data_IF_048272812395
#
_entry.id   IF_048272812395
#
_cell.length_a   1.000
_cell.length_b   1.000
_cell.length_c   1.000
_cell.angle_alpha   90.00
_cell.angle_beta   90.00
_cell.angle_gamma   90.00
#
_symmetry.space_group_name_H-M   'P 1'
#
loop_
_entity.id
_entity.type
_entity.pdbx_description
1 polymer ?
#
# COMPACT_ATOMS: atom_id res chain seq x y z
N UNK A 1 -4.82 55.82 26.75
CA UNK A 1 -4.50 56.08 25.82
C UNK A 1 -4.28 54.49 24.97
N UNK A 2 -5.44 54.46 24.09
CA UNK A 2 -4.73 53.20 23.20
C UNK A 2 -5.21 51.73 23.49
N UNK A 3 -6.09 51.49 23.33
CA UNK A 3 -6.24 49.72 22.87
C UNK A 3 -6.04 49.50 21.72
N UNK A 4 -4.84 48.31 21.09
CA UNK A 4 -5.57 47.80 19.98
C UNK A 4 -6.79 47.19 19.72
N UNK A 5 -7.03 47.14 18.14
CA UNK A 5 -8.55 46.85 17.83
C UNK A 5 -8.13 45.66 16.95
N UNK A 6 -8.50 44.37 16.88
CA UNK A 6 -8.41 43.66 15.97
C UNK A 6 -9.01 43.35 14.33
N UNK A 7 -8.68 42.77 13.23
CA UNK A 7 -9.52 43.81 12.20
C UNK A 7 -9.84 42.42 11.80
N UNK A 8 -11.28 42.74 11.63
CA UNK A 8 -12.73 41.42 11.57
C UNK A 8 -12.70 41.59 9.81
N UNK A 9 -11.69 41.90 8.98
CA UNK A 9 -12.31 42.09 7.68
C UNK A 9 -11.02 40.96 6.67
N UNK A 10 -10.31 40.49 7.17
CA UNK A 10 -9.86 39.49 6.56
C UNK A 10 -10.30 37.96 7.25
N UNK A 11 -11.44 37.58 8.04
CA UNK A 11 -11.93 36.30 8.14
C UNK A 11 -13.04 36.17 6.88
N UNK A 12 -13.91 37.70 6.69
CA UNK A 12 -15.11 37.59 6.04
C UNK A 12 -14.91 37.51 4.61
N UNK A 13 -13.32 38.21 3.83
CA UNK A 13 -13.08 37.78 2.65
C UNK A 13 -12.80 36.38 2.24
N UNK A 14 -12.26 35.67 3.22
CA UNK A 14 -11.79 34.13 3.31
C UNK A 14 -13.23 33.23 2.85
N UNK A 15 -14.16 33.62 3.80
CA UNK A 15 -15.17 33.03 3.57
C UNK A 15 -16.11 33.18 2.21
N UNK A 16 -15.69 34.42 1.65
CA UNK A 16 -16.56 34.82 0.19
C UNK A 16 -15.79 33.98 -0.71
N UNK A 17 -14.84 33.89 -0.39
CA UNK A 17 -13.65 33.35 -1.71
C UNK A 17 -14.27 31.84 -1.79
N UNK A 18 -14.43 31.03 -0.51
CA UNK A 18 -14.74 29.60 -0.33
C UNK A 18 -15.71 29.29 -1.01
N UNK A 19 -17.00 30.54 -0.97
CA UNK A 19 -18.28 30.45 -1.13
C UNK A 19 -18.39 30.24 -2.82
N UNK A 20 -17.95 31.39 -3.29
CA UNK A 20 -17.47 31.74 -4.73
C UNK A 20 -16.82 30.55 -5.47
N UNK A 21 -15.79 29.70 -4.86
CA UNK A 21 -15.31 28.30 -5.90
C UNK A 21 -16.41 27.56 -5.53
N UNK A 22 -17.22 26.93 -4.25
CA UNK A 22 -18.50 25.76 -3.98
C UNK A 22 -19.55 26.30 -5.33
N UNK A 23 -19.93 27.91 -5.28
CA UNK A 23 -20.64 28.19 -6.61
C UNK A 23 -19.79 27.92 -8.03
N UNK A 24 -18.99 28.36 -8.20
CA UNK A 24 -18.08 28.05 -9.52
C UNK A 24 -18.09 26.92 -9.82
N UNK A 25 -17.79 25.91 -9.13
CA UNK A 25 -17.54 24.47 -9.39
C UNK A 25 -19.00 23.67 -9.42
N UNK A 26 -20.13 24.22 -9.08
CA UNK A 26 -21.26 24.25 -9.15
C UNK A 26 -21.81 23.75 -10.60
N UNK A 27 -21.38 25.28 -10.85
CA UNK A 27 -22.11 26.01 -12.23
C UNK A 27 -21.02 25.49 -13.67
N UNK A 28 -19.89 24.61 -13.69
CA UNK A 28 -19.40 24.25 -14.24
C UNK A 28 -19.80 23.04 -14.58
N UNK A 29 -19.92 21.78 -13.86
CA UNK A 29 -20.84 20.78 -13.71
C UNK A 29 -21.71 20.54 -14.41
N UNK A 30 -22.83 21.82 -14.82
CA UNK A 30 -23.95 21.83 -14.87
C UNK A 30 -24.30 22.22 -16.45
N UNK A 31 -23.18 22.60 -17.23
CA UNK A 31 -23.04 22.83 -18.64
C UNK A 31 -22.81 22.02 -19.78
N UNK A 32 -22.29 20.83 -19.32
CA UNK A 32 -22.33 20.15 -20.78
C UNK A 32 -22.75 18.86 -20.67
N UNK A 33 -24.22 18.92 -21.59
CA UNK A 33 -25.35 17.66 -21.75
C UNK A 33 -25.33 18.21 -23.29
N UNK A 34 -25.33 17.35 -24.13
CA UNK A 34 -25.84 17.09 -25.67
C UNK A 34 -24.76 15.37 -26.48
N UNK A 35 -25.63 14.51 -26.69
CA UNK A 35 -26.20 14.22 -26.88
C UNK A 35 -26.98 12.34 -26.33
N UNK A 36 -27.97 12.74 -26.70
CA UNK A 36 -29.35 11.70 -26.72
C UNK A 36 -29.25 10.71 -28.00
N UNK A 37 -29.77 9.61 -27.57
CA UNK A 37 -29.72 8.46 -28.40
C UNK A 37 -30.45 7.01 -27.52
N UNK A 38 -32.04 6.95 -27.51
CA UNK A 38 -33.17 6.32 -27.20
C UNK A 38 -32.85 4.72 -26.44
N UNK A 39 -33.14 4.44 -25.65
CA UNK A 39 -34.05 3.24 -25.28
C UNK A 39 -34.82 2.64 -25.85
N UNK A 40 -34.97 1.03 -25.84
CA UNK A 40 -35.38 0.28 -24.90
C UNK A 40 -35.52 -1.12 -26.25
N UNK A 41 -35.32 -2.01 -25.75
CA UNK A 41 -35.79 -3.82 -25.34
C UNK A 41 -35.27 -4.59 -24.92
N UNK A 42 -36.16 -5.27 -24.19
CA UNK A 42 -35.71 -6.60 -23.56
C UNK A 42 -34.64 -6.73 -22.24
N UNK A 43 -36.11 -6.45 -21.35
CA UNK A 43 -36.16 -7.43 -19.95
C UNK A 43 -36.41 -8.79 -20.15
N UNK A 44 -35.95 -10.08 -19.82
CA UNK A 44 -35.65 -10.51 -18.54
C UNK A 44 -35.14 -11.76 -18.08
N UNK A 45 -33.96 -12.19 -18.16
CA UNK A 45 -33.42 -13.36 -17.96
C UNK A 45 -31.88 -13.21 -16.30
N UNK A 46 -31.44 -13.84 -15.78
CA UNK A 46 -31.67 -14.84 -14.69
C UNK A 46 -31.82 -14.57 -13.10
N UNK A 47 -32.30 -15.20 -12.74
CA UNK A 47 -32.44 -15.15 -11.04
C UNK A 47 -31.59 -16.56 -10.70
N UNK A 48 -31.33 -16.76 -9.68
CA UNK A 48 -30.53 -17.88 -8.70
C UNK A 48 -29.73 -18.63 -9.32
N UNK A 49 -28.71 -19.20 -7.98
CA UNK A 49 -27.08 -20.52 -7.93
C UNK A 49 -26.29 -20.14 -7.47
N UNK A 50 -25.45 -20.06 -6.75
CA UNK A 50 -24.17 -20.92 -6.24
C UNK A 50 -23.87 -20.47 -5.22
N UNK A 51 -24.61 -21.21 -4.06
CA UNK A 51 -23.84 -22.02 -2.89
C UNK A 51 -22.91 -23.48 -3.02
N UNK A 52 -22.62 -24.05 -2.45
CA UNK A 52 -21.84 -25.53 -2.51
C UNK A 52 -20.46 -25.52 -3.61
N UNK A 53 -19.21 -25.43 -2.45
CA UNK A 53 -18.08 -25.81 -3.37
C UNK A 53 -17.18 -25.81 -2.03
N UNK A 54 -17.15 -27.18 -1.22
CA UNK A 54 -16.31 -27.67 -0.19
C UNK A 54 -14.43 -27.14 -0.10
N UNK A 55 -14.08 -26.83 1.43
CA UNK A 55 -13.40 -26.40 1.70
C UNK A 55 -12.26 -27.31 1.84
N UNK A 56 -11.73 -28.22 1.19
CA UNK A 56 -11.32 -29.71 1.47
C UNK A 56 -9.75 -29.79 0.20
N UNK A 57 -9.80 -29.11 -0.98
CA UNK A 57 -8.72 -29.17 -1.86
C UNK A 57 -7.43 -28.09 -1.16
N UNK A 58 -7.84 -27.10 -0.41
CA UNK A 58 -6.81 -26.48 0.33
C UNK A 58 -5.27 -26.79 1.22
N UNK A 59 -5.65 -27.88 1.52
CA UNK A 59 -4.87 -28.39 2.46
C UNK A 59 -3.74 -29.15 1.66
N UNK A 60 -3.87 -30.13 0.53
CA UNK A 60 -2.82 -31.05 0.13
C UNK A 60 -1.62 -30.22 -0.40
N UNK A 61 -1.93 -28.91 -0.84
CA UNK A 61 -0.94 -28.36 -2.13
C UNK A 61 0.69 -27.76 -0.97
N UNK A 62 0.06 -27.40 0.18
CA UNK A 62 1.15 -26.81 1.18
C UNK A 62 2.10 -27.52 1.64
N UNK A 63 1.71 -29.23 1.35
CA UNK A 63 3.04 -30.13 1.59
C UNK A 63 4.01 -30.37 0.66
N UNK A 64 3.26 -30.14 -0.47
CA UNK A 64 4.01 -30.04 -1.97
C UNK A 64 4.90 -28.87 -2.08
N UNK A 65 4.46 -27.29 -1.56
CA UNK A 65 4.57 -26.05 -1.61
C UNK A 65 6.33 -25.74 -0.68
N UNK A 66 6.60 -26.45 0.43
CA UNK A 66 7.47 -26.66 1.23
C UNK A 66 9.04 -27.34 0.74
N UNK A 67 8.75 -28.43 0.12
CA UNK A 67 9.82 -29.34 -0.77
C UNK A 67 10.05 -28.75 -2.13
N UNK A 68 8.76 -27.89 -2.67
CA UNK A 68 9.18 -26.99 -4.01
C UNK A 68 9.70 -25.49 -3.56
N UNK A 69 10.04 -25.30 -2.61
CA UNK A 69 10.75 -24.02 -1.93
C UNK A 69 12.36 -24.64 -2.01
N UNK A 70 12.74 -25.32 -2.15
CA UNK A 70 14.33 -25.94 -2.54
C UNK A 70 14.49 -26.24 -3.91
N UNK A 71 14.15 -25.64 -4.93
CA UNK A 71 14.63 -26.37 -6.35
C UNK A 71 14.27 -24.27 -6.87
N UNK A 72 15.57 -23.49 -7.27
CA UNK A 72 16.59 -23.93 -8.42
C UNK A 72 17.79 -23.11 -8.38
N UNK A 73 18.79 -23.48 -8.57
CA UNK A 73 20.17 -22.40 -8.35
C UNK A 73 19.62 -21.00 -9.62
N UNK A 74 19.84 -19.73 -9.01
CA UNK A 74 19.15 -18.65 -9.79
C UNK A 74 20.73 -18.19 -10.53
N UNK A 75 20.43 -18.68 -11.69
CA UNK A 75 21.62 -17.88 -12.78
C UNK A 75 21.67 -17.01 -14.04
N UNK A 76 20.63 -15.47 -13.27
CA UNK A 76 21.09 -14.92 -13.78
C UNK A 76 22.52 -13.87 -13.06
N UNK A 77 23.73 -14.58 -13.97
CA UNK A 77 24.92 -14.25 -13.76
C UNK A 77 25.28 -12.95 -14.32
N UNK A 78 24.44 -12.25 -15.20
CA UNK A 78 24.58 -11.19 -16.39
C UNK A 78 23.41 -10.50 -16.12
N UNK A 79 23.75 -9.18 -16.13
CA UNK A 79 23.10 -8.08 -16.03
C UNK A 79 22.47 -7.60 -17.12
N UNK A 80 23.00 -7.61 -18.19
CA UNK A 80 23.04 -7.44 -19.67
C UNK A 80 21.98 -8.46 -20.20
N UNK A 81 21.79 -9.74 -19.68
CA UNK A 81 20.27 -10.42 -19.87
C UNK A 81 18.99 -10.16 -19.76
N UNK A 82 19.01 -9.40 -18.21
CA UNK A 82 18.00 -8.79 -17.60
C UNK A 82 17.23 -7.27 -18.45
N UNK A 83 18.42 -6.64 -18.97
CA UNK A 83 18.41 -5.73 -20.38
C UNK A 83 17.76 -5.90 -21.57
N UNK A 84 18.47 -7.64 -21.86
CA UNK A 84 17.82 -7.49 -23.31
C UNK A 84 16.58 -8.18 -23.18
N UNK A 85 16.36 -8.86 -22.26
CA UNK A 85 14.85 -9.51 -22.17
C UNK A 85 14.00 -8.72 -21.57
N UNK A 86 14.50 -7.30 -21.55
CA UNK A 86 13.78 -5.98 -21.06
C UNK A 86 13.02 -5.84 -19.96
N UNK A 87 13.36 -6.84 -18.55
CA UNK A 87 12.98 -7.22 -17.47
C UNK A 87 12.86 -5.70 -16.35
N UNK A 88 13.70 -4.54 -16.85
CA UNK A 88 13.52 -3.71 -16.01
C UNK A 88 12.99 -2.43 -16.72
N UNK A 89 12.36 -1.90 -16.18
CA UNK A 89 11.07 -0.63 -16.34
C UNK A 89 10.24 -0.76 -17.26
N UNK A 90 10.29 -0.38 -18.31
CA UNK A 90 9.38 -0.29 -19.53
C UNK A 90 10.35 -0.02 -20.59
N UNK A 91 10.61 -0.95 -21.80
CA UNK A 91 10.60 -1.08 -22.97
C UNK A 91 11.00 0.56 -23.33
N UNK A 92 9.94 1.48 -23.69
CA UNK A 92 9.51 2.50 -24.40
C UNK A 92 10.16 3.82 -23.90
N UNK A 93 10.73 3.50 -22.78
CA UNK A 93 11.94 4.53 -21.72
C UNK A 93 13.47 4.14 -22.24
N UNK A 94 13.66 2.86 -22.72
CA UNK A 94 14.97 2.74 -22.34
C UNK A 94 16.01 3.57 -22.98
N UNK A 95 16.74 3.97 -22.90
CA UNK A 95 18.16 4.94 -23.67
C UNK A 95 17.85 6.26 -22.89
N UNK A 96 17.11 6.34 -21.98
CA UNK A 96 16.64 7.83 -21.36
C UNK A 96 17.30 7.53 -19.88
N UNK A 97 18.09 9.17 -19.42
CA UNK A 97 19.19 9.11 -18.33
C UNK A 97 18.74 9.30 -16.95
N UNK A 98 17.70 8.03 -16.71
CA UNK A 98 17.68 7.44 -15.05
C UNK A 98 19.14 8.26 -13.73
N UNK A 99 20.07 8.10 -14.29
CA UNK A 99 21.24 8.41 -13.48
C UNK A 99 21.34 9.73 -13.07
N UNK A 100 21.11 10.91 -14.20
CA UNK A 100 20.87 12.31 -13.98
C UNK A 100 19.62 12.77 -13.49
N UNK A 101 18.46 12.01 -13.69
CA UNK A 101 17.24 12.11 -13.04
C UNK A 101 17.09 11.59 -11.52
N UNK A 102 18.14 10.83 -11.29
CA UNK A 102 17.92 10.52 -9.56
C UNK A 102 18.57 11.17 -8.98
N UNK A 103 19.90 12.56 -9.87
CA UNK A 103 20.55 13.37 -8.80
C UNK A 103 20.25 14.66 -9.09
N UNK A 104 19.77 15.08 -10.42
CA UNK A 104 19.35 16.34 -9.98
C UNK A 104 17.45 16.54 -10.49
N UNK A 105 16.59 18.09 -10.54
CA UNK A 105 16.06 17.88 -11.06
C UNK A 105 15.80 17.93 -12.57
N UNK A 106 15.22 17.44 -13.37
CA UNK A 106 15.31 17.16 -15.01
C UNK A 106 13.24 17.41 -15.36
N UNK A 107 12.94 17.85 -16.09
CA UNK A 107 12.04 18.50 -16.95
C UNK A 107 11.25 17.16 -17.51
N UNK A 108 10.16 16.87 -16.54
CA UNK A 108 9.48 16.14 -16.57
C UNK A 108 8.95 15.17 -18.33
N UNK A 109 8.68 16.24 -19.15
CA UNK A 109 8.19 16.69 -20.87
C UNK A 109 9.16 15.84 -21.47
N UNK A 110 10.46 15.53 -21.22
CA UNK A 110 11.66 14.60 -22.09
C UNK A 110 11.32 13.47 -21.61
N UNK A 111 10.70 13.22 -20.84
CA UNK A 111 10.49 11.39 -20.69
C UNK A 111 8.63 11.21 -21.76
N UNK A 112 8.69 9.66 -22.07
CA UNK A 112 7.44 9.23 -22.39
C UNK A 112 6.54 9.37 -21.38
N UNK A 113 5.16 9.97 -21.71
CA UNK A 113 4.40 10.59 -20.73
C UNK A 113 3.25 8.90 -21.04
N UNK A 114 3.58 7.76 -21.33
CA UNK A 114 2.80 6.65 -21.57
C UNK A 114 3.71 5.72 -22.05
N UNK A 115 3.05 3.91 -21.49
CA UNK A 115 3.93 2.98 -21.35
C UNK A 115 2.65 1.93 -22.45
N UNK A 116 3.64 0.87 -23.18
CA UNK A 116 2.70 -0.09 -23.59
C UNK A 116 1.67 -0.34 -22.17
N UNK A 117 0.21 -0.37 -22.18
CA UNK A 117 -0.32 -1.50 -20.99
C UNK A 117 -0.45 -2.72 -21.65
N UNK A 118 -0.70 -3.45 -20.51
CA UNK A 118 -0.84 -5.06 -20.39
C UNK A 118 -2.13 -5.20 -19.69
N UNK A 119 -3.36 -5.93 -20.69
CA UNK A 119 -4.47 -6.21 -20.11
C UNK A 119 -4.44 -7.45 -19.55
N UNK A 120 -5.49 -7.74 -18.50
CA UNK A 120 -6.32 -9.09 -17.98
C UNK A 120 -6.03 -10.01 -19.04
N UNK A 121 -6.52 -10.14 -20.22
CA UNK A 121 -6.66 -11.25 -21.06
C UNK A 121 -5.68 -12.09 -21.36
N UNK A 122 -4.07 -10.47 -21.91
CA UNK A 122 -3.32 -10.95 -22.33
C UNK A 122 -2.04 -11.68 -20.91
N UNK A 123 -2.29 -10.94 -19.83
CA UNK A 123 -1.57 -11.78 -18.56
C UNK A 123 -2.06 -13.39 -18.47
N UNK A 124 -3.84 -14.00 -18.86
CA UNK A 124 -4.52 -14.69 -18.53
C UNK A 124 -3.79 -15.90 -19.33
N UNK A 125 -3.99 -14.94 -20.97
CA UNK A 125 -2.90 -16.37 -22.32
C UNK A 125 -1.69 -16.78 -21.62
N UNK A 126 -0.70 -15.74 -21.13
CA UNK A 126 0.48 -15.89 -20.81
C UNK A 126 0.81 -16.89 -20.07
N UNK A 127 0.04 -16.41 -18.71
CA UNK A 127 -0.21 -17.38 -17.21
C UNK A 127 -0.65 -18.84 -17.74
N UNK A 128 -1.11 -19.02 -19.03
CA UNK A 128 -1.44 -20.31 -19.32
C UNK A 128 0.15 -21.24 -19.09
N UNK A 129 0.94 -20.98 -19.61
CA UNK A 129 2.24 -21.52 -19.46
C UNK A 129 3.25 -20.36 -18.32
N UNK A 130 3.09 -21.19 -16.50
CA UNK A 130 3.95 -20.53 -16.00
C UNK A 130 5.16 -20.54 -16.22
N UNK A 131 5.82 -21.56 -17.29
CA UNK A 131 7.67 -21.27 -17.11
C UNK A 131 7.67 -20.01 -17.95
N UNK A 132 6.83 -19.88 -18.96
CA UNK A 132 6.71 -18.73 -19.92
C UNK A 132 6.52 -18.12 -19.56
N UNK A 133 5.45 -17.22 -18.52
CA UNK A 133 4.98 -16.59 -18.22
C UNK A 133 6.12 -15.98 -17.09
N UNK A 134 6.94 -16.54 -16.35
CA UNK A 134 8.02 -16.52 -15.34
C UNK A 134 8.75 -15.67 -16.10
N UNK A 135 9.53 -16.30 -17.36
CA UNK A 135 10.58 -15.73 -18.14
C UNK A 135 9.87 -14.72 -18.93
N UNK A 136 9.16 -14.18 -19.01
CA UNK A 136 8.66 -13.43 -19.86
C UNK A 136 8.74 -11.75 -19.21
N UNK A 137 8.18 -12.06 -18.05
CA UNK A 137 7.68 -11.22 -16.51
C UNK A 137 8.97 -10.36 -16.19
N UNK A 138 9.41 -11.25 -16.06
CA UNK A 138 10.81 -11.20 -15.66
C UNK A 138 10.92 -11.70 -13.68
N UNK A 139 10.20 -12.87 -13.64
CA UNK A 139 10.24 -12.43 -12.04
C UNK A 139 11.25 -13.67 -11.17
N UNK A 140 12.06 -13.94 -12.44
CA UNK A 140 13.41 -14.82 -12.03
C UNK A 140 14.51 -13.32 -12.16
N UNK A 141 14.62 -12.07 -12.47
CA UNK A 141 15.42 -11.20 -12.90
C UNK A 141 16.73 -11.04 -11.58
N UNK A 142 16.04 -11.31 -10.68
CA UNK A 142 17.56 -10.93 -9.28
C UNK A 142 18.57 -11.80 -9.52
N UNK A 143 19.68 -11.56 -8.69
CA UNK A 143 20.55 -12.92 -9.02
C UNK A 143 19.76 -13.90 -7.36
N UNK A 144 20.73 -15.03 -7.18
CA UNK A 144 20.76 -15.27 -6.19
C UNK A 144 21.25 -15.15 -4.75
N UNK A 145 19.55 -14.52 -3.89
CA UNK A 145 19.46 -14.13 -2.57
C UNK A 145 20.24 -14.47 -1.89
N UNK A 146 21.14 -13.75 -0.83
CA UNK A 146 22.45 -13.67 0.18
C UNK A 146 21.92 -14.34 1.45
N UNK A 147 22.37 -15.23 1.81
CA UNK A 147 22.18 -15.77 3.23
C UNK A 147 21.54 -14.76 4.20
N UNK A 148 21.41 -13.43 4.31
CA UNK A 148 20.86 -12.47 4.89
C UNK A 148 20.06 -12.58 4.84
N UNK A 149 18.96 -12.68 3.47
CA UNK A 149 17.96 -12.12 3.22
C UNK A 149 16.79 -13.51 2.71
N UNK A 150 18.10 -15.07 3.14
CA UNK A 150 16.96 -16.07 3.06
C UNK A 150 16.97 -16.16 4.57
N UNK A 151 17.52 -16.16 6.05
CA UNK A 151 17.40 -15.75 6.83
C UNK A 151 15.95 -14.70 7.36
N UNK A 152 15.80 -13.59 6.78
CA UNK A 152 14.73 -12.99 6.87
C UNK A 152 13.93 -12.51 5.69
N UNK A 153 13.05 -13.89 5.63
CA UNK A 153 11.76 -13.58 4.66
C UNK A 153 11.02 -12.37 5.58
N UNK A 154 10.16 -11.55 4.12
CA UNK A 154 9.42 -10.38 4.07
C UNK A 154 8.63 -10.78 3.64
N UNK A 155 7.07 -10.50 4.20
CA UNK A 155 5.79 -10.40 3.82
C UNK A 155 5.31 -9.54 3.07
N UNK A 156 4.64 -8.91 1.81
CA UNK A 156 3.58 -8.06 1.55
C UNK A 156 2.52 -8.87 1.22
N UNK A 157 1.41 -7.22 1.73
CA UNK A 157 0.09 -7.24 1.53
C UNK A 157 -0.12 -6.11 0.54
N UNK A 158 -0.25 -6.47 -0.89
CA UNK A 158 -0.54 -5.54 -1.84
C UNK A 158 -2.44 -5.80 -2.17
N UNK A 159 -2.93 -4.54 -2.01
CA UNK A 159 -4.30 -4.01 -2.08
C UNK A 159 -4.46 -3.25 -3.31
N UNK A 160 -5.24 -3.80 -4.27
CA UNK A 160 -5.65 -2.86 -5.22
C UNK A 160 -6.52 -3.37 -5.93
N UNK A 161 -7.46 -2.53 -6.98
CA UNK A 161 -9.29 -2.74 -7.57
C UNK A 161 -8.79 -2.04 -9.36
N UNK A 162 -7.50 -1.44 -9.55
CA UNK A 162 -7.30 -0.82 -10.75
C UNK A 162 -5.88 -1.18 -11.66
N UNK A 163 -5.78 -1.06 -13.10
CA UNK A 163 -4.40 -0.85 -13.32
C UNK A 163 -3.34 -2.10 -12.89
N UNK A 164 -3.62 -3.76 -13.08
CA UNK A 164 -3.05 -4.58 -12.84
C UNK A 164 -2.06 -4.68 -13.43
N UNK A 165 -1.71 -3.82 -14.54
CA UNK A 165 -0.03 -4.11 -14.79
C UNK A 165 0.65 -3.38 -14.13
N UNK A 166 0.23 -1.90 -13.55
CA UNK A 166 1.05 -1.21 -12.32
C UNK A 166 1.22 -2.32 -11.31
N UNK A 167 0.26 -3.48 -10.89
CA UNK A 167 0.30 -4.19 -9.58
C UNK A 167 1.36 -4.91 -9.94
N UNK A 168 1.34 -5.84 -10.77
CA UNK A 168 2.51 -6.84 -11.35
C UNK A 168 3.66 -5.99 -11.34
N UNK A 169 3.91 -4.86 -11.63
CA UNK A 169 4.94 -4.28 -12.35
C UNK A 169 5.59 -3.53 -10.81
N UNK A 170 4.85 -3.61 -9.15
CA UNK A 170 5.63 -3.64 -8.01
C UNK A 170 5.42 -4.93 -7.47
N UNK A 171 4.73 -5.87 -8.25
CA UNK A 171 5.05 -7.27 -7.43
C UNK A 171 5.91 -7.54 -8.03
N UNK A 172 6.54 -7.62 -8.99
CA UNK A 172 7.90 -7.70 -9.80
C UNK A 172 8.68 -7.37 -8.98
N UNK A 173 8.95 -5.66 -8.94
CA UNK A 173 9.75 -4.82 -8.13
C UNK A 173 10.47 -5.97 -6.79
N UNK A 174 9.29 -6.21 -5.94
CA UNK A 174 9.30 -6.93 -4.44
C UNK A 174 9.41 -8.41 -4.44
N UNK A 175 9.38 -8.83 -5.96
CA UNK A 175 9.41 -10.47 -6.01
C UNK A 175 10.85 -11.10 -5.24
N UNK A 176 11.49 -11.85 -4.61
CA UNK A 176 11.89 -12.53 -4.38
C UNK A 176 11.19 -14.07 -3.94
N UNK A 177 12.25 -15.13 -4.12
CA UNK A 177 11.28 -16.88 -3.98
C UNK A 177 11.19 -17.07 -2.68
N UNK A 178 12.34 -16.35 -1.61
CA UNK A 178 12.03 -16.68 -0.10
C UNK A 178 10.81 -15.88 0.65
N UNK A 179 10.43 -14.68 -0.14
CA UNK A 179 9.62 -14.16 0.43
C UNK A 179 8.06 -14.54 0.59
N UNK A 180 7.08 -13.81 0.73
CA UNK A 180 5.10 -14.04 0.64
C UNK A 180 4.40 -12.54 0.53
N UNK A 181 3.79 -13.14 -0.04
CA UNK A 181 2.82 -12.05 -0.70
C UNK A 181 1.31 -12.35 -1.06
N UNK A 182 0.61 -11.91 -0.50
CA UNK A 182 -0.90 -11.92 -0.28
C UNK A 182 -1.43 -10.30 -1.28
N UNK A 183 -2.11 -11.15 -2.00
CA UNK A 183 -2.99 -9.91 -3.39
C UNK A 183 -4.52 -10.14 -2.68
N UNK A 184 -4.71 -8.74 -2.09
CA UNK A 184 -6.11 -8.48 -1.34
C UNK A 184 -6.46 -7.67 -2.89
N UNK A 185 -7.55 -8.49 -3.51
CA UNK A 185 -8.24 -7.99 -4.64
C UNK A 185 -9.73 -7.09 -4.49
N UNK A 186 -9.58 -5.95 -4.97
CA UNK A 186 -11.44 -5.63 -4.71
C UNK A 186 -12.58 -6.14 -5.41
N UNK A 187 -13.69 -6.47 -4.83
CA UNK A 187 -14.73 -6.92 -5.73
C UNK A 187 -15.05 -6.66 -6.70
N UNK A 188 -14.93 -5.22 -6.55
CA UNK A 188 -15.45 -4.45 -7.92
C UNK A 188 -15.05 -4.41 -8.92
N UNK A 189 -14.02 -5.41 -9.04
CA UNK A 189 -13.22 -5.43 -10.05
C UNK A 189 -13.88 -6.29 -11.50
N UNK A 190 -13.36 -6.77 -12.52
CA UNK A 190 -14.42 -7.50 -13.67
C UNK A 190 -13.82 -8.79 -13.11
N UNK A 191 -14.64 -9.77 -14.09
CA UNK A 191 -14.19 -11.33 -13.89
C UNK A 191 -12.89 -11.66 -14.29
N UNK A 192 -12.58 -11.04 -15.72
CA UNK A 192 -11.47 -11.19 -16.45
C UNK A 192 -10.03 -10.12 -15.45
N UNK A 193 -10.07 -9.65 -14.43
CA UNK A 193 -9.23 -8.79 -13.73
C UNK A 193 -9.11 -9.89 -12.26
N UNK A 194 -9.97 -10.20 -12.07
CA UNK A 194 -9.79 -11.23 -11.09
C UNK A 194 -9.18 -12.48 -11.50
N UNK A 195 -9.59 -13.06 -12.66
CA UNK A 195 -8.62 -14.29 -12.93
C UNK A 195 -7.45 -14.07 -13.70
N UNK A 196 -7.17 -12.75 -14.34
CA UNK A 196 -5.61 -12.75 -14.65
C UNK A 196 -4.71 -12.71 -13.00
N UNK A 197 -5.40 -12.05 -11.80
CA UNK A 197 -4.62 -12.12 -10.79
C UNK A 197 -4.48 -13.87 -10.24
N UNK A 198 -5.48 -14.40 -10.26
CA UNK A 198 -5.33 -15.90 -10.19
C UNK A 198 -4.69 -16.68 -11.02
N UNK A 199 -4.45 -16.26 -12.03
CA UNK A 199 -3.28 -17.20 -12.51
C UNK A 199 -2.28 -16.50 -12.78
N UNK A 200 -1.81 -15.65 -12.17
CA UNK A 200 -0.66 -15.08 -12.04
C UNK A 200 0.09 -15.71 -10.29
N UNK A 201 -1.00 -15.33 -9.35
CA UNK A 201 -0.68 -15.97 -8.26
C UNK A 201 -0.57 -17.91 -8.30
N UNK A 202 -1.32 -18.85 -9.23
CA UNK A 202 -0.97 -20.27 -9.84
C UNK A 202 0.29 -19.83 -10.71
N UNK A 203 0.92 -19.32 -10.66
CA UNK A 203 2.37 -19.37 -11.48
C UNK A 203 3.43 -19.07 -10.37
N UNK A 204 3.23 -18.11 -9.41
CA UNK A 204 4.17 -17.84 -8.39
C UNK A 204 3.91 -18.75 -7.25
N UNK A 205 4.66 -19.32 -6.74
CA UNK A 205 4.13 -20.09 -5.09
C UNK A 205 4.18 -19.75 -4.04
N UNK A 206 4.55 -18.36 -3.90
CA UNK A 206 4.98 -17.90 -2.55
C UNK A 206 4.04 -16.83 -2.79
N UNK A 207 3.34 -16.17 -4.00
CA UNK A 207 2.30 -15.20 -4.06
C UNK A 207 0.59 -16.18 -4.18
N UNK A 208 0.06 -15.86 -3.56
CA UNK A 208 -1.04 -15.97 -3.24
C UNK A 208 -2.62 -14.88 -3.67
N UNK A 209 -3.88 -15.06 -3.90
CA UNK A 209 -4.98 -14.05 -3.43
C UNK A 209 -5.71 -14.26 -2.20
N UNK A 210 -6.27 -13.46 -1.14
CA UNK A 210 -6.39 -13.55 0.17
C UNK A 210 -7.91 -14.28 0.10
N UNK A 211 -7.82 -15.11 0.86
CA UNK A 211 -8.76 -16.29 1.24
C UNK A 211 -10.19 -15.57 0.99
N UNK A 212 -10.60 -14.37 1.58
CA UNK A 212 -11.47 -13.64 1.39
C UNK A 212 -10.95 -12.02 0.79
N UNK A 213 -12.26 -11.86 0.14
CA UNK A 213 -11.97 -10.74 -0.67
C UNK A 213 -13.01 -9.99 -0.25
N UNK A 214 -13.02 -8.40 -0.28
CA UNK A 214 -13.99 -7.01 0.06
C UNK A 214 -14.26 -6.64 -0.99
N UNK A 215 -15.35 -5.93 -0.70
CA UNK A 215 -15.69 -4.80 -1.46
C UNK A 215 -15.45 -3.30 -0.73
N UNK A 216 -14.25 -3.05 -1.38
CA UNK A 216 -13.88 -1.61 -0.57
C UNK A 216 -14.51 -0.30 -0.83
N UNK A 217 -15.32 -0.13 0.45
CA UNK A 217 -15.81 1.57 0.42
C UNK A 217 -14.43 2.05 1.30
N UNK A 218 -14.57 3.49 0.38
CA UNK A 218 -13.30 4.62 0.95
C UNK A 218 -13.77 4.93 2.35
N UNK A 219 -12.55 4.94 2.96
CA UNK A 219 -12.99 5.41 4.98
C UNK A 219 -14.07 4.88 5.53
N UNK A 220 -14.54 3.35 4.60
CA UNK A 220 -14.98 2.12 5.05
C UNK A 220 -14.31 1.03 5.73
N UNK A 221 -14.58 0.24 6.86
CA UNK A 221 -14.07 -0.85 7.26
C UNK A 221 -13.35 -1.83 6.61
N UNK A 222 -14.15 -2.00 5.20
CA UNK A 222 -13.76 -2.86 4.72
C UNK A 222 -12.11 -2.70 4.28
N UNK A 223 -11.62 -1.86 3.76
CA UNK A 223 -10.20 -0.93 3.71
C UNK A 223 -8.96 -1.59 4.58
N UNK A 224 -9.54 -1.92 6.18
CA UNK A 224 -8.46 -2.20 7.55
C UNK A 224 -9.13 -4.22 7.45
N UNK A 225 -10.00 -4.52 6.87
CA UNK A 225 -10.24 -5.42 7.14
C UNK A 225 -10.20 -6.58 5.58
N UNK A 226 -9.55 -5.93 4.73
CA UNK A 226 -8.36 -6.67 3.78
C UNK A 226 -7.13 -6.96 4.22
N UNK A 227 -6.38 -5.94 4.67
CA UNK A 227 -5.30 -6.31 5.50
C UNK A 227 -5.41 -7.29 6.55
N UNK A 228 -6.64 -7.18 7.69
CA UNK A 228 -6.90 -8.46 8.52
C UNK A 228 -6.76 -9.82 8.08
N UNK A 229 -7.43 -9.69 6.84
CA UNK A 229 -7.80 -10.69 6.04
C UNK A 229 -6.72 -12.07 5.89
N UNK A 230 -5.66 -11.18 5.04
CA UNK A 230 -4.39 -11.14 4.32
C UNK A 230 -3.32 -11.86 5.81
N UNK A 231 -3.29 -10.87 6.75
CA UNK A 231 -2.87 -10.65 7.98
C UNK A 231 -2.77 -12.43 8.31
N UNK A 232 -4.24 -12.54 8.51
CA UNK A 232 -4.76 -14.23 8.82
C UNK A 232 -4.14 -15.22 7.71
N UNK A 233 -4.43 -15.47 6.79
CA UNK A 233 -4.16 -15.72 5.59
C UNK A 233 -2.08 -16.09 5.66
N UNK A 234 -1.48 -15.12 5.80
CA UNK A 234 -0.22 -14.76 5.80
C UNK A 234 0.75 -15.76 7.43
N UNK A 235 -0.47 -15.68 8.24
CA UNK A 235 -0.05 -16.38 9.71
C UNK A 235 -0.07 -17.52 9.16
N UNK A 236 -0.84 -18.52 8.74
CA UNK A 236 -1.41 -20.11 8.34
C UNK A 236 -0.24 -20.45 7.14
N UNK A 237 0.35 -19.23 6.33
CA UNK A 237 1.47 -19.69 5.53
C UNK A 237 2.99 -20.64 5.83
N UNK A 238 3.55 -21.41 5.24
CA UNK A 238 4.46 -22.41 5.83
C UNK A 238 5.85 -21.78 5.94
N UNK A 239 6.05 -20.35 5.35
CA UNK A 239 7.22 -19.41 5.47
C UNK A 239 6.79 -18.48 6.51
N UNK A 240 7.97 -18.85 7.45
CA UNK A 240 8.42 -18.03 8.60
C UNK A 240 8.71 -16.68 8.42
N UNK A 241 7.99 -15.77 8.07
CA UNK A 241 8.43 -14.24 8.07
C UNK A 241 8.67 -13.64 8.78
N UNK A 242 9.14 -12.52 8.99
CA UNK A 242 9.42 -11.90 10.23
C UNK A 242 8.44 -10.34 10.26
N UNK A 243 8.53 -9.94 9.41
CA UNK A 243 7.62 -8.42 9.53
C UNK A 243 6.37 -8.73 7.89
N UNK A 244 5.35 -8.38 8.44
CA UNK A 244 4.54 -7.69 7.12
C UNK A 244 4.50 -6.41 6.66
N UNK A 245 4.62 -5.78 5.48
CA UNK A 245 4.56 -4.57 5.07
C UNK A 245 3.07 -4.37 4.54
N UNK A 246 1.86 -3.67 4.36
CA UNK A 246 1.04 -3.43 3.75
C UNK A 246 1.03 -2.27 3.11
N UNK A 247 0.33 -1.97 1.35
CA UNK A 247 0.72 -1.35 0.72
C UNK A 247 -0.43 -1.17 -0.55
N UNK A 248 -1.08 -0.22 -0.57
CA UNK A 248 -2.05 0.17 -2.38
C UNK A 248 -0.94 -0.70 -3.42
N UNK A 249 -1.47 -0.90 -4.23
CA UNK A 249 -1.07 -1.02 -6.05
C UNK A 249 0.00 0.36 -6.37
N UNK A 250 -0.80 0.98 -5.81
CA UNK A 250 -0.02 2.67 -6.07
C UNK A 250 1.14 3.33 -5.54
N UNK A 251 1.67 1.79 -4.39
CA UNK A 251 3.32 2.36 -4.24
C UNK A 251 4.42 2.04 -4.58
N UNK A 252 5.74 2.15 -4.53
CA UNK A 252 6.12 2.03 -5.10
C UNK A 252 7.61 1.98 -4.06
N UNK A 253 8.59 1.13 -3.90
CA UNK A 253 9.80 0.62 -3.55
C UNK A 253 10.69 1.86 -3.46
N UNK A 254 11.21 2.03 -2.34
CA UNK A 254 12.45 2.98 -2.36
C UNK A 254 13.44 2.07 -2.38
N UNK A 255 13.58 1.23 -1.49
CA UNK A 255 14.81 -0.07 -0.56
C UNK A 255 14.47 -1.13 -1.79
N UNK A 256 15.41 -1.67 -1.73
CA UNK A 256 15.79 -2.90 -2.01
C UNK A 256 15.54 -4.16 -1.04
N UNK A 257 15.22 -5.39 -1.47
CA UNK A 257 14.96 -5.94 -0.49
C UNK A 257 16.11 -6.43 0.71
N UNK A 258 17.32 -6.79 0.39
CA UNK A 258 18.66 -6.53 1.02
C UNK A 258 18.28 -5.46 1.86
N UNK A 259 18.54 -4.01 0.80
CA UNK A 259 18.52 -3.03 2.42
C UNK A 259 17.04 -2.75 3.31
N UNK A 260 15.85 -3.86 2.77
CA UNK A 260 15.10 -3.75 3.69
C UNK A 260 14.77 -4.89 5.27
N UNK A 261 15.95 -6.04 4.39
CA UNK A 261 16.22 -7.05 5.62
C UNK A 261 17.29 -6.22 6.91
N UNK A 262 17.49 -5.60 6.15
CA UNK A 262 18.91 -5.08 6.99
C UNK A 262 17.76 -4.00 8.11
N UNK A 263 17.66 -2.90 7.71
CA UNK A 263 16.71 -2.13 8.24
C UNK A 263 16.12 -2.84 9.30
N UNK A 264 14.96 -3.63 9.04
CA UNK A 264 14.51 -4.55 9.65
C UNK A 264 14.89 -5.52 11.20
N UNK A 265 15.90 -5.93 10.15
CA UNK A 265 16.72 -6.55 11.73
C UNK A 265 17.14 -5.21 12.65
N UNK A 266 17.47 -4.33 12.14
CA UNK A 266 17.87 -3.19 13.25
C UNK A 266 16.43 -3.02 13.81
N UNK A 267 15.22 -2.51 13.63
CA UNK A 267 14.25 -2.69 14.14
C UNK A 267 13.89 -3.98 15.03
N UNK A 268 14.29 -4.98 15.10
CA UNK A 268 14.63 -6.10 15.86
C UNK A 268 13.08 -6.39 16.70
N UNK A 269 12.25 -6.89 16.12
CA UNK A 269 10.70 -6.54 16.67
C UNK A 269 9.98 -5.21 16.88
N UNK A 270 10.68 -4.26 16.37
CA UNK A 270 9.41 -2.95 16.61
C UNK A 270 9.12 -2.92 15.62
N UNK A 271 7.79 -2.27 15.59
CA UNK A 271 7.20 -2.35 14.39
C UNK A 271 7.16 -0.52 14.20
N UNK A 272 6.85 -0.01 12.67
CA UNK A 272 6.76 1.19 12.32
C UNK A 272 5.32 1.39 11.97
N UNK A 273 4.63 2.11 12.96
CA UNK A 273 3.25 2.86 12.64
C UNK A 273 3.17 3.91 12.98
N UNK A 274 2.60 4.83 12.22
CA UNK A 274 2.46 6.08 12.60
C UNK A 274 0.95 6.47 13.64
N UNK A 275 1.58 7.55 14.43
CA UNK A 275 0.84 7.82 15.74
C UNK A 275 0.88 9.42 15.77
N UNK A 276 -0.35 9.92 16.34
CA UNK A 276 -0.25 11.31 16.49
C UNK A 276 -1.40 11.37 17.60
N UNK A 277 -0.95 12.21 18.65
CA UNK A 277 -2.32 12.59 19.58
C UNK A 277 -3.03 13.92 19.54
N UNK A 278 -3.98 14.60 19.50
CA UNK A 278 -4.64 15.90 20.20
C UNK A 278 -5.17 16.59 18.82
N UNK A 279 -5.45 17.64 18.39
CA UNK A 279 -6.21 18.38 17.78
C UNK A 279 -6.05 17.75 16.13
N UNK A 280 -4.97 17.06 15.77
CA UNK A 280 -5.13 16.38 14.60
C UNK A 280 -5.54 14.82 14.76
N UNK A 281 -5.77 14.16 15.44
CA UNK A 281 -6.64 13.39 15.37
C UNK A 281 -8.17 13.10 15.15
N UNK A 282 -8.72 14.65 14.29
CA UNK A 282 -9.98 14.58 14.19
C UNK A 282 -11.07 13.84 15.28
N UNK A 283 -11.60 14.37 15.76
CA UNK A 283 -12.34 13.37 17.33
C UNK A 283 -13.23 13.48 16.78
N UNK A 284 -14.25 13.62 16.14
CA UNK A 284 -15.46 13.59 15.20
C UNK A 284 -15.60 12.11 14.73
N UNK A 285 -14.61 11.73 14.00
CA UNK A 285 -14.31 10.47 13.13
C UNK A 285 -14.70 9.51 13.95
N UNK A 286 -14.36 8.90 14.84
CA UNK A 286 -14.10 8.02 15.99
C UNK A 286 -14.98 8.25 17.57
N UNK A 287 -15.92 9.49 17.49
CA UNK A 287 -16.57 10.02 18.38
C UNK A 287 -18.16 9.76 18.35
N UNK A 288 -18.21 9.70 16.16
CA UNK A 288 -19.44 9.51 16.17
C UNK A 288 -19.67 8.15 15.34
N UNK A 289 -20.73 7.72 15.47
CA UNK A 289 -21.31 6.23 14.80
C UNK A 289 -21.55 6.84 12.81
N UNK A 290 -20.57 5.89 12.07
CA UNK A 290 -20.97 6.03 10.92
C UNK A 290 -21.24 4.79 10.70
N UNK A 291 -22.29 4.68 9.54
CA UNK A 291 -23.30 3.43 8.47
C UNK A 291 -22.96 4.06 6.85
N UNK A 292 -23.57 2.82 6.26
CA UNK A 292 -23.65 2.87 5.35
C UNK A 292 -25.02 3.17 4.40
N UNK A 293 -24.71 3.27 3.28
CA UNK A 293 -26.06 2.95 2.20
C UNK A 293 -25.36 3.38 0.53
N UNK A 294 -26.16 2.47 0.16
CA UNK A 294 -25.99 2.57 -1.53
C UNK A 294 -26.55 3.53 -1.96
N UNK A 295 -25.78 4.18 -2.95
CA UNK A 295 -26.35 5.72 -3.76
C UNK A 295 -26.93 5.49 -4.68
N UNK A 296 -28.61 5.48 -4.81
CA UNK A 296 -29.18 5.28 -6.02
C UNK A 296 -28.95 5.40 -7.19
N UNK A 297 -28.17 5.86 -7.78
CA UNK A 297 -27.84 6.92 -8.77
C UNK A 297 -26.72 5.88 -9.69
N UNK A 298 -25.82 5.78 -8.52
CA UNK A 298 -24.22 5.06 -8.78
C UNK A 298 -24.02 3.56 -8.59
N UNK A 299 -25.08 2.96 -8.05
CA UNK A 299 -25.16 1.85 -6.88
C UNK A 299 -23.53 1.33 -5.84
N UNK A 300 -23.15 2.66 -6.04
CA UNK A 300 -22.21 2.64 -5.13
C UNK A 300 -22.05 2.54 -3.35
N UNK A 301 -21.89 1.95 -2.86
CA UNK A 301 -21.84 1.74 -1.02
C UNK A 301 -20.83 3.09 -0.69
N UNK A 302 -21.68 3.90 0.15
CA UNK A 302 -20.79 5.17 0.75
C UNK A 302 -21.06 5.30 2.09
N UNK A 303 -19.93 5.66 3.41
CA UNK A 303 -20.08 5.78 4.14
C UNK A 303 -20.68 7.23 4.91
N UNK A 304 -21.93 7.86 5.81
CA UNK A 304 -22.53 8.51 6.17
C UNK A 304 -21.90 8.14 7.65
N UNK A 305 -22.12 9.66 8.24
CA UNK A 305 -22.02 10.35 9.42
C UNK A 305 -23.94 10.10 9.88
N UNK A 306 -24.18 8.88 10.73
CA UNK A 306 -25.35 9.08 11.65
C UNK A 306 -25.60 10.59 12.54
N UNK A 307 -24.72 10.99 12.89
CA UNK A 307 -25.13 12.22 14.14
C UNK A 307 -25.27 11.68 15.58
N UNK A 308 -25.22 10.08 15.69
CA UNK A 308 -25.38 9.62 17.05
C UNK A 308 -23.92 9.39 17.55
N UNK A 309 -24.12 9.38 18.76
CA UNK A 309 -22.74 9.05 19.60
C UNK A 309 -22.18 7.46 19.44
N UNK A 310 -20.65 7.44 19.05
CA UNK A 310 -20.01 6.48 19.23
C UNK A 310 -19.71 5.71 20.82
N UNK A 311 -19.52 4.52 20.64
CA UNK A 311 -19.74 4.43 22.31
C UNK A 311 -17.86 4.83 22.57
N UNK A 312 -17.37 4.84 24.01
CA UNK A 312 -15.68 4.96 24.03
C UNK A 312 -15.21 3.41 23.47
N UNK A 313 -14.16 4.07 23.11
CA UNK A 313 -13.08 2.60 22.75
C UNK A 313 -13.20 1.83 23.98
N UNK A 314 -13.15 0.33 23.59
CA UNK A 314 -13.04 -0.38 25.16
C UNK A 314 -11.71 -0.69 25.73
N UNK A 315 -11.58 -1.37 26.77
CA UNK A 315 -10.12 -1.05 27.45
C UNK A 315 -9.82 0.20 28.10
N UNK A 316 -10.63 1.16 27.94
CA UNK A 316 -10.27 2.61 28.28
C UNK A 316 -9.14 3.17 27.12
N UNK A 317 -8.73 2.42 26.24
CA UNK A 317 -7.45 2.27 25.24
C UNK A 317 -7.96 4.03 24.66
N UNK A 318 -6.92 4.64 24.32
CA UNK A 318 -6.37 6.30 24.24
C UNK A 318 -6.30 6.07 22.78
N UNK A 319 -6.99 6.16 22.04
CA UNK A 319 -7.35 6.38 20.44
C UNK A 319 -6.16 7.03 20.15
N UNK A 320 -5.30 6.88 19.40
CA UNK A 320 -4.23 7.48 18.47
C UNK A 320 -4.84 7.44 16.98
N UNK A 321 -4.31 8.25 16.15
CA UNK A 321 -4.77 8.64 14.72
C UNK A 321 -3.17 8.09 14.16
N UNK A 322 -3.08 7.49 13.07
CA UNK A 322 -2.00 7.05 11.94
C UNK A 322 -2.26 7.03 10.28
N UNK A 323 -1.41 6.07 10.28
CA UNK A 323 -1.76 5.75 8.71
C UNK A 323 -2.48 4.43 8.47
N UNK A 324 -3.25 4.28 7.01
CA UNK A 324 -2.98 3.32 6.86
C UNK A 324 -2.02 1.98 6.59
N UNK A 325 -0.84 2.40 6.41
CA UNK A 325 0.16 1.53 5.91
C UNK A 325 1.27 1.76 7.30
N UNK A 326 1.57 0.32 7.79
CA UNK A 326 2.36 0.18 8.37
C UNK A 326 3.24 -0.93 8.19
N UNK A 327 4.76 -1.34 8.65
CA UNK A 327 5.65 -2.23 8.61
C UNK A 327 5.19 -2.83 10.00
N UNK A 328 4.90 -4.26 10.04
CA UNK A 328 4.39 -4.58 11.20
C UNK A 328 5.23 -6.02 11.51
N UNK A 329 6.00 -6.00 12.75
CA UNK A 329 5.99 -7.47 13.17
C UNK A 329 5.35 -8.78 13.13
N UNK A 330 6.00 -9.73 13.20
CA UNK A 330 4.97 -11.47 13.31
C UNK A 330 4.47 -11.63 14.51
N UNK A 331 5.03 -10.95 15.38
CA UNK A 331 4.53 -10.84 17.03
C UNK A 331 3.04 -10.05 16.88
N UNK A 332 3.47 -8.53 16.56
CA UNK A 332 2.60 -8.25 16.64
C UNK A 332 0.98 -8.46 15.68
N UNK A 333 1.55 -9.18 14.62
CA UNK A 333 0.11 -9.74 13.90
C UNK A 333 -0.48 -10.79 14.50
N UNK A 334 0.60 -11.91 15.02
CA UNK A 334 0.47 -12.61 16.14
C UNK A 334 -1.30 -11.97 17.20
N UNK A 335 -0.66 -11.03 17.90
CA UNK A 335 -1.64 -10.31 18.49
C UNK A 335 -2.91 -9.87 18.01
N UNK A 336 -2.61 -8.97 17.39
CA UNK A 336 -4.05 -8.26 16.31
C UNK A 336 -4.84 -9.46 15.61
N UNK A 337 -4.24 -11.09 15.59
CA UNK A 337 -5.25 -11.78 15.42
C UNK A 337 -6.51 -12.57 16.56
N UNK A 338 -5.20 -12.65 17.90
CA UNK A 338 -5.65 -13.59 18.59
C UNK A 338 -5.83 -12.87 19.94
N UNK A 339 -5.46 -12.06 20.41
CA UNK A 339 -5.94 -11.07 21.82
C UNK A 339 -7.43 -10.51 21.98
N UNK A 340 -7.59 -10.35 23.12
CA UNK A 340 -9.29 -10.16 22.96
C UNK A 340 -9.27 -8.25 23.00
N UNK A 341 -8.16 -7.75 23.36
CA UNK A 341 -8.75 -6.53 23.00
C UNK A 341 -8.29 -5.88 21.77
N UNK A 342 -7.31 -6.37 20.99
CA UNK A 342 -7.07 -6.12 19.91
C UNK A 342 -8.64 -6.53 18.94
N UNK A 343 -9.14 -7.42 19.16
CA UNK A 343 -10.39 -8.12 18.67
C UNK A 343 -11.60 -6.86 19.01
N UNK A 344 -11.60 -7.13 20.30
CA UNK A 344 -12.81 -6.21 20.73
C UNK A 344 -12.38 -3.95 20.14
N UNK A 345 -11.46 -3.70 20.01
CA UNK A 345 -11.08 -2.65 19.33
C UNK A 345 -10.98 -2.61 17.92
N UNK A 346 -11.00 -3.95 17.34
CA UNK A 346 -11.89 -3.99 15.62
C UNK A 346 -12.83 -4.13 15.66
N UNK A 347 -13.98 -5.10 16.28
CA UNK A 347 -15.24 -4.70 16.53
C UNK A 347 -15.65 -3.28 16.53
N UNK A 348 -15.07 -2.44 17.74
CA UNK A 348 -15.57 -1.19 17.56
C UNK A 348 -15.44 -0.27 16.81
N UNK A 349 -14.11 -0.40 15.92
CA UNK A 349 -13.17 0.32 14.85
C UNK A 349 -14.56 -0.04 13.62
N UNK A 350 -15.45 -0.62 13.51
CA UNK A 350 -16.51 -0.61 12.07
C UNK A 350 -17.51 -0.11 11.97
N UNK A 351 -17.50 1.01 12.80
CA UNK A 351 -18.88 1.75 13.20
C UNK A 351 -18.05 3.48 13.34
N UNK A 352 -16.56 2.94 12.66
CA UNK A 352 -16.30 4.85 12.79
C UNK A 352 -15.66 5.01 11.21
N UNK A 353 -15.43 6.36 10.91
CA UNK A 353 -14.80 6.70 9.28
C UNK A 353 -13.33 6.27 9.38
N UNK A 354 -12.64 6.19 8.34
CA UNK A 354 -11.69 5.76 8.18
C UNK A 354 -11.09 4.89 9.44
N UNK A 355 -11.42 3.99 9.98
CA UNK A 355 -10.89 2.90 10.96
C UNK A 355 -9.20 2.87 10.36
N UNK A 356 -8.86 2.59 9.43
CA UNK A 356 -7.59 2.52 9.02
C UNK A 356 -6.40 3.23 9.43
N UNK A 357 -6.75 4.23 9.54
CA UNK A 357 -6.02 5.61 10.38
C UNK A 357 -6.18 5.88 11.66
N UNK A 358 -6.70 4.63 12.76
CA UNK A 358 -6.87 4.78 13.72
C UNK A 358 -6.69 3.26 14.45
N UNK A 359 -7.01 1.91 14.22
CA UNK A 359 -6.63 0.95 14.82
C UNK A 359 -5.57 0.60 14.87
N UNK A 360 -4.22 0.16 13.84
CA UNK A 360 -3.26 0.23 13.81
C UNK A 360 -2.65 0.79 15.00
N UNK A 361 -2.58 2.97 15.41
CA UNK A 361 -2.03 3.31 15.51
C UNK A 361 -1.95 3.44 17.16
N UNK A 362 -4.00 3.16 17.10
CA UNK A 362 -4.02 3.28 18.71
C UNK A 362 -3.68 1.51 19.21
N UNK A 363 -3.64 0.14 18.73
CA UNK A 363 -3.07 -0.55 19.11
C UNK A 363 -1.72 -0.37 19.95
N UNK A 364 -0.66 0.28 18.46
CA UNK A 364 1.08 0.41 18.64
C UNK A 364 1.25 1.31 19.50
N UNK A 365 0.47 2.73 20.04
CA UNK A 365 0.61 3.14 21.62
C UNK A 365 -0.06 2.74 22.57
N UNK A 366 -0.91 2.16 22.72
CA UNK A 366 -1.45 1.68 24.14
C UNK A 366 -0.84 0.79 24.90
N UNK A 367 -0.85 1.92 26.26
CA UNK A 367 -0.82 1.35 27.48
C UNK A 367 -1.41 0.17 28.06
N UNK A 368 -2.82 0.49 27.73
CA UNK A 368 -3.94 -0.23 28.22
C UNK A 368 -3.44 -2.13 28.07
N UNK A 369 -2.89 -2.81 27.04
CA UNK A 369 -2.26 -3.90 27.24
C UNK A 369 -0.73 -4.12 26.47
N UNK A 370 0.12 -5.24 27.09
CA UNK A 370 1.51 -5.38 26.18
C UNK A 370 1.40 -5.15 24.99
N UNK A 371 1.62 -4.46 24.16
CA UNK A 371 1.54 -5.07 22.60
C UNK A 371 3.32 -5.20 22.03
N UNK A 372 3.15 -6.51 21.02
CA UNK A 372 4.39 -7.09 20.94
C UNK A 372 4.83 -5.87 19.42
N UNK A 373 6.58 -5.30 20.10
CA UNK A 373 6.86 -4.12 19.13
C UNK A 373 6.24 -2.64 19.39
N UNK A 374 5.51 -2.12 20.25
CA UNK A 374 4.78 -0.97 20.65
C UNK A 374 5.50 -0.17 21.00
N UNK A 375 5.42 1.11 20.50
CA UNK A 375 5.73 2.27 21.14
C UNK A 375 5.12 3.37 22.20
N UNK A 376 5.41 3.12 23.80
CA UNK A 376 4.87 3.64 24.38
C UNK A 376 5.58 4.74 25.34
N UNK A 377 7.16 4.48 25.38
CA UNK A 377 7.62 5.04 26.03
C UNK A 377 8.51 6.36 25.45
N UNK A 378 7.07 7.07 23.94
CA UNK A 378 7.31 8.36 23.92
C UNK A 378 6.37 8.78 23.09
N UNK A 379 6.14 10.00 23.21
CA UNK A 379 4.79 11.24 22.49
C UNK A 379 4.87 10.30 21.32
N UNK A 380 3.73 10.00 20.45
CA UNK A 380 3.47 9.02 18.78
C UNK A 380 3.82 10.45 18.20
N UNK A 381 3.48 11.53 18.53
CA UNK A 381 3.65 12.71 17.41
C UNK A 381 4.87 12.87 17.32
N UNK A 382 5.96 12.34 17.99
CA UNK A 382 7.32 12.97 18.11
C UNK A 382 8.21 11.01 17.11
N UNK A 383 7.85 10.49 17.09
CA UNK A 383 7.71 8.99 16.09
C UNK A 383 7.59 8.94 15.00
N UNK A 384 9.22 9.07 14.38
CA UNK A 384 9.46 8.97 13.11
C UNK A 384 8.51 7.47 12.46
N UNK A 385 8.28 8.04 10.79
CA UNK A 385 7.07 6.93 10.90
C UNK A 385 8.06 6.79 9.29
N UNK A 386 8.45 5.59 8.87
CA UNK A 386 9.04 5.27 8.03
C UNK A 386 8.99 4.40 6.83
N UNK A 387 7.91 3.68 7.00
CA UNK A 387 7.13 2.77 6.04
C UNK A 387 6.81 3.15 4.43
N UNK A 388 6.26 4.54 4.67
CA UNK A 388 5.50 5.03 3.10
C UNK A 388 6.11 6.76 3.56
N UNK A 389 6.79 7.16 2.24
CA UNK A 389 6.28 8.90 2.38
C UNK A 389 5.41 9.15 1.46
N UNK A 390 4.68 10.17 2.05
CA UNK A 390 3.88 10.96 0.86
C UNK A 390 3.60 12.20 1.14
N UNK A 391 3.96 12.65 -0.18
CA UNK A 391 3.71 14.16 -0.44
C UNK A 391 2.48 14.76 -0.28
N UNK A 392 2.37 15.65 0.51
CA UNK A 392 1.09 16.32 0.62
C UNK A 392 0.99 17.56 -0.14
N UNK A 393 -0.08 18.19 -0.35
CA UNK A 393 -0.33 19.55 -0.96
C UNK A 393 -0.04 20.88 0.22
N UNK A 394 1.11 20.45 0.69
CA UNK A 394 1.60 21.60 2.13
C UNK A 394 2.76 22.06 1.54
N UNK A 395 2.70 23.42 1.40
CA UNK A 395 3.84 24.52 1.51
C UNK A 395 5.67 24.08 1.81
N UNK A 396 6.13 23.89 0.80
CA UNK A 396 7.21 23.65 0.67
C UNK A 396 7.29 21.84 0.52
N UNK A 397 6.42 21.22 0.20
CA UNK A 397 6.42 19.66 0.20
C UNK A 397 6.59 20.08 -1.38
N UNK A 398 7.42 18.47 -2.19
CA UNK A 398 8.01 18.54 -3.95
C UNK A 398 7.00 17.74 -4.50
N UNK A 399 6.52 18.09 -5.40
CA UNK A 399 6.06 18.11 -6.24
C UNK A 399 6.01 18.46 -7.56
N UNK A 400 6.64 17.59 -8.31
CA UNK A 400 6.97 18.05 -9.84
C UNK A 400 5.56 17.76 -11.17
N UNK A 401 4.53 16.74 -10.43
CA UNK A 401 3.07 16.98 -11.10
C UNK A 401 2.18 17.59 -10.75
N UNK A 402 0.67 16.59 -10.46
CA UNK A 402 -0.09 17.75 -9.90
C UNK A 402 -0.44 16.68 -8.79
N UNK A 403 -1.24 17.50 -7.90
CA UNK A 403 -1.90 16.46 -6.51
C UNK A 403 -3.65 16.45 -6.80
N UNK A 404 -3.44 14.70 -6.67
CA UNK A 404 -4.91 14.01 -6.73
C UNK A 404 -5.28 13.88 -4.93
N UNK A 405 -6.43 14.33 -4.66
CA UNK A 405 -7.13 14.83 -3.29
C UNK A 405 -5.71 15.17 -2.22
N UNK A 406 -5.12 16.19 -2.51
CA UNK A 406 -3.89 16.67 -1.84
C UNK A 406 -2.79 15.92 -1.72
N UNK A 407 -2.56 14.85 -2.28
CA UNK A 407 -1.15 14.14 -2.08
C UNK A 407 -0.68 13.86 -4.12
N UNK A 408 0.61 14.25 -3.86
CA UNK A 408 1.28 14.41 -4.95
C UNK A 408 1.32 13.02 -5.79
N UNK A 409 1.12 12.96 -7.23
CA UNK A 409 1.48 12.01 -8.23
C UNK A 409 2.93 12.25 -8.60
N UNK A 410 4.12 11.49 -7.73
CA UNK A 410 5.44 11.40 -7.87
C UNK A 410 5.93 11.25 -9.37
N UNK A 411 7.06 12.10 -9.97
CA UNK A 411 7.02 11.85 -11.48
C UNK A 411 8.45 12.37 -11.33
N UNK A 412 9.20 12.31 -12.56
CA UNK A 412 10.59 12.18 -12.72
C UNK A 412 11.63 13.31 -12.49
N UNK A 413 10.72 14.20 -12.21
CA UNK A 413 11.60 15.58 -11.70
C UNK A 413 11.44 15.03 -9.79
N UNK A 414 10.69 14.25 -9.32
CA UNK A 414 10.49 14.32 -7.83
C UNK A 414 11.92 13.23 -7.22
N UNK A 415 12.15 12.40 -8.09
CA UNK A 415 13.08 11.59 -7.76
C UNK A 415 14.42 11.84 -7.04
N UNK A 416 15.23 13.33 -7.30
CA UNK A 416 16.08 13.15 -6.51
C UNK A 416 15.68 13.72 -5.12
N UNK A 417 14.55 14.23 -4.82
CA UNK A 417 13.59 14.30 -3.41
C UNK A 417 13.38 13.00 -3.06
N UNK A 418 12.97 12.18 -3.20
CA UNK A 418 12.85 10.86 -3.37
C UNK A 418 14.13 10.01 -2.89
N UNK A 419 15.47 10.24 -3.34
CA UNK A 419 16.67 9.33 -3.04
C UNK A 419 17.46 10.24 -1.70
N UNK A 420 16.35 11.35 -1.26
CA UNK A 420 16.93 11.27 0.02
C UNK A 420 15.98 11.24 1.21
N UNK A 421 15.08 10.28 0.62
CA UNK A 421 14.24 9.96 1.97
C UNK A 421 14.52 8.57 2.38
N UNK A 422 14.27 8.51 3.51
CA UNK A 422 14.59 6.97 4.57
C UNK A 422 13.29 6.25 4.54
N UNK A 423 12.58 6.28 4.16
CA UNK A 423 11.36 5.69 3.95
C UNK A 423 11.06 4.51 3.27
N UNK A 424 10.52 3.17 3.44
CA UNK A 424 10.61 1.91 2.66
C UNK A 424 9.84 2.34 1.35
N UNK A 425 8.89 2.77 1.48
CA UNK A 425 8.36 3.25 -0.07
C UNK A 425 7.87 4.51 -0.26
N UNK A 426 7.22 5.19 -1.45
CA UNK A 426 6.76 6.22 -1.42
C UNK A 426 5.24 6.20 -2.26
N UNK A 427 4.64 7.04 -2.25
CA UNK A 427 2.73 7.27 -2.37
C UNK A 427 2.60 8.67 -3.24
N UNK A 428 2.29 8.89 -4.30
CA UNK A 428 1.99 7.44 -4.85
C UNK A 428 2.15 7.88 -6.67
N UNK A 429 2.46 6.63 -7.41
CA UNK A 429 2.24 6.46 -8.75
C UNK A 429 1.71 6.21 -9.64
N UNK A 430 1.36 6.56 -10.37
CA UNK A 430 0.45 6.08 -11.57
C UNK A 430 1.08 5.86 -13.01
N UNK A 431 0.57 4.54 -13.70
CA UNK A 431 1.64 3.75 -14.94
C UNK A 431 0.61 5.31 -16.15
N UNK A 432 -0.13 5.42 -15.53
CA UNK A 432 -1.11 6.00 -16.35
C UNK A 432 -0.49 7.80 -16.96
N UNK A 433 0.16 8.07 -15.14
CA UNK A 433 0.53 9.61 -15.21
C UNK A 433 2.32 9.30 -15.05
N UNK A 434 3.21 9.87 -16.16
CA UNK A 434 4.10 9.85 -15.88
C UNK A 434 5.32 8.55 -15.72
N UNK A 435 5.00 7.40 -15.93
CA UNK A 435 5.50 6.57 -15.77
C UNK A 435 7.27 6.25 -15.57
N UNK A 436 7.96 7.57 -16.22
CA UNK A 436 8.94 7.27 -16.16
C UNK A 436 9.82 7.45 -14.56
N UNK A 437 9.00 8.01 -13.60
CA UNK A 437 9.12 7.59 -12.62
C UNK A 437 9.60 6.35 -12.02
N UNK A 438 8.65 5.39 -12.34
CA UNK A 438 8.09 4.21 -12.25
C UNK A 438 9.28 3.14 -12.58
N UNK A 439 9.89 3.87 -13.73
CA UNK A 439 10.89 3.49 -14.86
C UNK A 439 12.05 2.74 -13.79
N UNK A 440 12.73 4.62 -13.74
CA UNK A 440 14.02 4.78 -13.69
C UNK A 440 13.99 4.38 -11.81
N UNK A 441 13.44 4.41 -11.19
CA UNK A 441 13.39 3.52 -9.73
C UNK A 441 13.38 1.96 -9.57
N UNK A 442 12.82 1.17 -10.71
CA UNK A 442 12.74 -0.04 -10.84
C UNK A 442 14.37 -0.07 -11.57
N UNK A 443 14.74 0.23 -12.15
CA UNK A 443 16.17 0.84 -13.06
C UNK A 443 17.36 0.64 -11.73
N UNK A 444 16.81 1.89 -11.06
CA UNK A 444 17.70 1.82 -9.55
C UNK A 444 18.35 0.70 -8.56
N UNK A 445 16.70 0.52 -8.52
CA UNK A 445 16.24 -0.75 -7.87
C UNK A 445 17.04 -2.12 -7.81
N UNK A 446 17.00 -2.48 -9.53
CA UNK A 446 17.44 -3.50 -10.24
C UNK A 446 19.01 -3.71 -10.25
N UNK A 447 19.60 -2.71 -10.54
CA UNK A 447 21.11 -2.65 -10.13
C UNK A 447 21.92 -2.25 -8.95
N UNK A 448 21.17 -2.46 -8.27
CA UNK A 448 21.37 -1.84 -6.13
C UNK A 448 21.10 -3.19 -5.93
N UNK A 449 20.14 -4.33 -6.44
CA UNK A 449 20.46 -5.42 -6.37
C UNK A 449 21.30 -6.26 -6.50
N UNK A 450 21.32 -6.22 -7.78
CA UNK A 450 22.13 -7.24 -8.96
C UNK A 450 23.87 -7.17 -8.32
N UNK A 451 24.28 -5.51 -7.95
CA UNK A 451 25.40 -5.14 -7.42
C UNK A 451 25.81 -5.70 -5.91
N UNK A 452 24.77 -5.90 -5.21
CA UNK A 452 24.69 -6.45 -3.55
C UNK A 452 25.24 -4.96 -2.74
N UNK A 453 24.71 -4.00 -3.57
CA UNK A 453 25.01 -2.72 -2.67
C UNK A 453 23.98 -2.01 -1.89
N UNK A 454 24.04 -1.65 -0.77
CA UNK A 454 23.01 -0.95 0.21
C UNK A 454 23.79 0.31 0.02
N UNK A 455 22.43 1.21 0.16
CA UNK A 455 22.80 2.66 0.98
C UNK A 455 22.84 3.09 2.31
N UNK A 456 23.49 3.87 2.66
CA UNK A 456 23.79 4.28 4.29
C UNK A 456 22.47 4.02 5.20
N UNK A 457 22.79 2.80 5.97
CA UNK A 457 21.71 2.63 6.89
C UNK A 457 22.10 3.32 8.25
N UNK A 458 22.79 4.41 8.65
CA UNK A 458 23.44 5.02 10.08
C UNK A 458 22.13 5.28 11.14
N UNK A 459 21.24 6.02 9.86
CA UNK A 459 19.83 6.88 10.40
C UNK A 459 19.12 6.05 11.20
N UNK A 460 18.88 4.75 10.70
CA UNK A 460 18.04 3.60 11.28
C UNK A 460 18.40 3.21 12.49
N UNK A 461 19.27 2.97 13.03
CA UNK A 461 20.32 2.95 14.78
C UNK A 461 19.55 4.20 15.53
N UNK A 462 19.91 5.48 14.55
CA UNK A 462 19.83 6.34 15.95
C UNK A 462 18.19 6.68 16.31
N UNK A 463 17.25 5.65 15.47
CA UNK A 463 15.92 5.67 15.25
C UNK A 463 15.10 5.48 17.22
N UNK A 464 14.33 6.75 18.04
CA UNK A 464 13.95 6.27 19.02
C UNK A 464 13.38 5.44 19.77
N UNK A 465 12.70 4.64 18.84
CA UNK A 465 11.99 3.92 19.07
C UNK A 465 13.25 2.17 19.21
N UNK A 466 14.13 2.50 18.73
CA UNK A 466 15.42 1.84 18.43
C UNK A 466 16.17 1.72 19.86
N UNK A 467 16.84 2.57 19.94
CA UNK A 467 17.21 3.04 21.71
C UNK A 467 16.95 2.64 22.82
N UNK A 468 15.75 2.43 22.69
CA UNK A 468 14.86 2.33 24.13
C UNK A 468 14.50 0.87 24.09
N UNK A 469 14.67 0.06 23.35
CA UNK A 469 14.54 -1.46 23.35
C UNK A 469 15.56 -2.26 24.10
N UNK A 470 16.87 -1.63 24.74
CA UNK A 470 18.02 -2.12 24.88
C UNK A 470 17.96 -2.36 26.67
N UNK A 471 16.45 -2.03 27.10
CA UNK A 471 16.08 -1.91 28.71
C UNK A 471 15.63 -2.96 28.77
N UNK A 472 16.23 -3.98 28.95
CA UNK A 472 16.00 -5.67 29.26
C UNK A 472 14.57 -5.52 30.39
N UNK A 473 13.28 -5.86 30.60
CA UNK A 473 12.67 -6.28 31.57
C UNK A 473 13.04 -7.35 31.60
N UNK A 474 14.04 -7.93 32.84
CA UNK A 474 14.33 -8.69 33.30
C UNK A 474 12.76 -8.93 34.47
#
# INVERSE_FOLDING_TARGET
>A
MYYPTCPAGKLLKAAVAAILIVFLIAVYETNNKHHNGLLSWIQPFFKTEYENSSTTEYLDTGKQAADKLKLIPNNSSDISEAYRNKWIGFPEIYGRDCPTALKTKVNTSIFPSEVKRTHPIDIIADASDCKSFIEKYGYNRYPAASQEELDFPIAFIILFYSDLDQALYLLRSLYHQHNVYCLSVDTIVSVDFLQAVKSVAKCLPNVFVASKLEHVVYAGFSRLQSDITCMEDLLKHPVQWKYVINMPGQEFPLRTNLEMVKILKIFNGANDIQGVYGGLAFPDWHTIKYDYYTNKQTGKKVIYRTGKKHPPPPHNITVAKGSAYGTYSRAFVQFVIHDPVAKDLLQWAKEIYSPDEFYWATLHHSNAVAVPGGYTAGKPDWKPWLTTYVSWSLKGQPCATIHTRYICIFAIGDLPDLMQRYELFANKFYITHQPAALHCLDELLFNLTFTRSTRNLTYYNSLPFILKGNVSVY
#
